data_IF_339976975030
#
_entry.id   IF_339976975030
#
_cell.length_a   1.000
_cell.length_b   1.000
_cell.length_c   1.000
_cell.angle_alpha   90.00
_cell.angle_beta   90.00
_cell.angle_gamma   90.00
#
_symmetry.space_group_name_H-M   'P 1'
#
loop_
_entity.id
_entity.type
_entity.pdbx_description
1 polymer ?
#
# COMPACT_ATOMS: atom_id res chain seq x y z
N UNK A 1 48.08 -35.53 -2.23
CA UNK A 1 47.93 -36.37 -0.81
C UNK A 1 49.04 -35.59 0.05
N UNK A 2 48.23 -34.79 0.90
CA UNK A 2 48.55 -33.48 1.90
C UNK A 2 49.18 -32.40 1.74
N UNK A 3 48.66 -30.95 1.83
CA UNK A 3 48.14 -30.53 3.35
C UNK A 3 49.22 -29.39 3.87
N UNK A 4 49.06 -28.34 4.16
CA UNK A 4 49.35 -26.93 4.33
C UNK A 4 50.69 -27.37 5.45
N UNK A 5 51.71 -26.02 5.56
CA UNK A 5 51.74 -25.39 6.53
C UNK A 5 52.84 -24.07 6.24
N UNK A 6 51.83 -22.71 6.21
CA UNK A 6 52.71 -21.59 6.59
C UNK A 6 52.83 -21.01 7.86
N UNK A 7 53.73 -20.82 8.37
CA UNK A 7 54.20 -19.87 9.90
C UNK A 7 54.99 -19.60 9.91
N UNK A 8 54.77 -17.96 9.82
CA UNK A 8 55.71 -16.93 9.82
C UNK A 8 55.71 -16.29 11.63
N UNK A 9 56.29 -15.92 11.96
CA UNK A 9 56.12 -15.40 13.07
C UNK A 9 56.21 -13.58 13.71
N UNK A 10 55.83 -13.78 15.27
CA UNK A 10 55.73 -12.55 16.12
C UNK A 10 54.70 -11.21 15.46
N UNK A 11 53.71 -11.20 16.20
CA UNK A 11 52.66 -9.90 17.34
C UNK A 11 53.43 -8.95 17.83
N UNK A 12 52.87 -7.51 17.09
CA UNK A 12 52.96 -7.04 18.00
C UNK A 12 51.66 -5.85 18.84
N UNK A 13 51.52 -6.14 19.99
CA UNK A 13 50.05 -5.00 20.79
C UNK A 13 50.50 -4.32 20.30
N UNK A 14 49.44 -2.89 19.93
CA UNK A 14 49.80 -1.53 20.31
C UNK A 14 48.67 -1.16 21.44
N UNK A 15 49.15 -0.66 22.32
CA UNK A 15 48.16 -0.36 23.67
C UNK A 15 47.87 1.40 23.63
N UNK A 16 46.42 1.91 23.53
CA UNK A 16 46.05 2.86 23.79
C UNK A 16 45.42 3.03 25.21
N UNK A 17 45.85 3.77 26.00
CA UNK A 17 45.79 3.99 27.30
C UNK A 17 44.83 5.93 27.38
N UNK A 18 43.94 6.23 27.53
CA UNK A 18 43.52 7.41 28.22
C UNK A 18 42.57 7.37 29.53
N UNK A 19 42.97 7.72 30.68
CA UNK A 19 42.77 7.54 31.93
C UNK A 19 41.17 8.56 32.41
N UNK A 20 39.88 8.02 33.27
CA UNK A 20 39.19 8.84 33.45
C UNK A 20 39.24 8.18 35.43
N UNK A 21 38.87 9.52 35.84
CA UNK A 21 39.45 9.13 37.28
C UNK A 21 38.08 8.65 38.45
N UNK A 22 37.73 7.72 39.19
CA UNK A 22 36.83 7.71 40.03
C UNK A 22 36.67 8.52 41.01
N UNK A 23 35.49 8.90 41.36
CA UNK A 23 35.11 9.22 42.77
C UNK A 23 34.35 8.56 43.47
N UNK A 24 34.42 8.07 44.92
CA UNK A 24 34.33 6.49 45.35
C UNK A 24 32.74 6.97 46.44
N UNK A 25 31.87 6.74 46.88
CA UNK A 25 30.57 6.34 47.45
C UNK A 25 31.26 6.11 48.87
N UNK A 26 30.38 7.24 49.56
CA UNK A 26 29.34 6.85 50.77
C UNK A 26 28.75 8.07 51.38
N UNK A 27 28.05 8.43 52.03
CA UNK A 27 27.42 8.63 53.71
C UNK A 27 26.00 8.97 53.13
N UNK A 28 25.35 7.81 54.11
CA UNK A 28 23.86 7.53 54.07
C UNK A 28 23.33 8.35 55.13
N UNK A 29 22.02 9.30 54.81
CA UNK A 29 20.92 9.37 55.48
C UNK A 29 19.37 9.24 55.22
N UNK A 30 18.95 9.12 56.18
CA UNK A 30 17.54 8.18 55.69
C UNK A 30 16.43 8.57 55.69
N UNK A 31 15.65 8.43 54.34
CA UNK A 31 14.52 7.74 54.19
C UNK A 31 13.34 8.91 55.10
N UNK A 32 12.51 9.34 54.10
CA UNK A 32 11.34 10.16 54.43
C UNK A 32 10.48 10.47 53.35
N UNK A 33 9.51 10.36 53.06
CA UNK A 33 7.69 11.29 51.91
C UNK A 33 8.07 11.03 50.59
N UNK A 34 8.11 9.25 50.59
CA UNK A 34 7.10 9.42 49.38
C UNK A 34 5.76 10.34 48.84
N UNK A 35 5.20 10.36 48.54
CA UNK A 35 3.79 10.97 47.31
C UNK A 35 3.47 11.74 46.48
N UNK A 36 3.30 11.51 45.63
CA UNK A 36 2.43 12.36 44.45
C UNK A 36 3.08 13.27 43.78
N UNK A 37 3.85 12.74 42.63
CA UNK A 37 3.70 13.32 41.42
C UNK A 37 3.35 12.61 40.02
N UNK A 38 2.54 13.41 38.96
CA UNK A 38 1.24 12.65 38.36
C UNK A 38 2.51 12.26 37.13
N UNK A 39 2.18 11.22 36.95
CA UNK A 39 2.93 10.72 35.46
C UNK A 39 2.28 11.37 34.50
N UNK A 40 2.52 12.41 33.66
CA UNK A 40 1.96 12.39 32.27
C UNK A 40 3.08 12.12 31.08
N UNK A 41 3.69 10.84 31.06
CA UNK A 41 3.92 10.68 29.58
C UNK A 41 3.04 10.45 28.22
N UNK A 42 3.02 11.82 27.77
CA UNK A 42 2.12 12.16 26.21
C UNK A 42 3.02 11.16 25.22
N UNK A 43 2.59 10.19 24.87
CA UNK A 43 3.39 9.51 23.65
C UNK A 43 2.34 10.07 22.05
N UNK A 44 3.10 10.65 21.53
CA UNK A 44 2.58 11.54 20.41
C UNK A 44 1.93 9.99 19.25
N UNK A 45 1.45 9.36 19.92
CA UNK A 45 1.03 8.60 18.74
C UNK A 45 0.31 9.69 17.70
N UNK A 46 0.55 9.65 16.01
CA UNK A 46 -0.34 10.13 15.14
C UNK A 46 -1.42 9.48 14.99
N UNK A 47 -2.53 9.14 15.41
CA UNK A 47 -3.32 8.43 15.52
C UNK A 47 -4.50 9.37 14.82
N UNK A 48 -4.96 8.93 13.25
CA UNK A 48 -5.54 9.74 12.94
C UNK A 48 -7.26 9.51 13.07
N UNK A 49 -7.92 10.11 14.16
CA UNK A 49 -8.74 10.08 14.61
C UNK A 49 -10.00 9.21 13.42
N UNK A 50 -10.17 8.18 14.49
CA UNK A 50 -11.46 6.97 14.18
C UNK A 50 -12.88 8.24 13.80
N UNK A 51 -13.24 7.88 12.71
CA UNK A 51 -14.77 9.01 13.02
C UNK A 51 -16.10 8.55 13.92
N UNK A 52 -16.34 9.47 14.50
CA UNK A 52 -17.33 9.41 15.60
C UNK A 52 -19.11 8.96 14.58
N UNK A 53 -19.12 6.94 15.74
CA UNK A 53 -19.92 6.21 15.17
C UNK A 53 -20.55 6.53 14.47
N UNK A 54 -21.82 6.05 13.12
CA UNK A 54 -22.36 6.50 12.42
C UNK A 54 -22.29 7.68 11.28
N UNK A 55 -21.07 8.31 11.31
CA UNK A 55 -20.94 9.91 10.47
C UNK A 55 -19.78 9.11 9.10
N UNK A 56 -20.51 9.28 8.04
CA UNK A 56 -19.64 9.47 6.75
C UNK A 56 -18.09 10.14 6.91
N UNK A 57 -16.83 9.08 6.63
CA UNK A 57 -15.59 9.97 6.83
C UNK A 57 -15.06 10.63 5.56
N UNK A 58 -15.08 11.59 5.44
CA UNK A 58 -14.02 12.63 4.44
C UNK A 58 -12.38 11.92 4.44
N UNK A 59 -12.07 11.02 4.05
CA UNK A 59 -10.80 10.38 4.18
C UNK A 59 -10.04 10.31 3.08
N UNK A 60 -8.50 11.08 3.21
CA UNK A 60 -7.92 10.75 2.67
C UNK A 60 -7.02 9.33 2.74
N UNK A 61 -6.74 8.30 2.31
CA UNK A 61 -6.03 7.13 2.67
C UNK A 61 -4.50 6.75 1.51
N UNK A 62 -3.46 7.37 2.31
CA UNK A 62 -2.27 6.69 1.37
C UNK A 62 -1.79 5.37 1.80
N UNK A 63 -1.24 4.57 0.89
CA UNK A 63 -0.96 3.41 1.37
C UNK A 63 0.85 4.01 1.32
N UNK A 64 1.53 3.39 1.98
CA UNK A 64 2.84 3.32 2.00
C UNK A 64 3.60 1.31 2.30
N UNK A 65 3.49 0.83 0.48
CA UNK A 65 3.86 -0.67 0.86
C UNK A 65 2.39 -1.10 0.32
N UNK A 66 3.10 -2.46 0.87
CA UNK A 66 1.60 -3.76 0.89
C UNK A 66 0.72 -3.74 1.73
N UNK A 67 0.42 -2.38 2.03
CA UNK A 67 -0.65 -2.14 3.34
C UNK A 67 -2.07 -2.62 2.81
N UNK A 68 -2.31 -3.73 3.40
CA UNK A 68 -4.35 -4.58 3.74
C UNK A 68 -4.81 -2.87 3.99
N UNK A 69 -6.08 -2.62 4.30
CA UNK A 69 -7.53 -2.08 5.20
C UNK A 69 -8.17 -2.35 4.25
N UNK A 70 -9.37 -1.35 5.47
CA UNK A 70 -10.37 -2.08 5.05
C UNK A 70 -11.47 -0.46 5.01
N UNK A 71 -12.29 -0.36 4.25
CA UNK A 71 -13.54 0.43 4.37
C UNK A 71 -14.66 0.08 4.41
N UNK A 72 -15.71 0.89 5.02
CA UNK A 72 -17.06 0.48 5.95
C UNK A 72 -17.36 1.44 5.63
N UNK A 73 -19.41 0.94 5.24
CA UNK A 73 -20.49 1.98 5.35
C UNK A 73 -20.64 2.40 6.87
N UNK A 74 -20.50 3.63 7.15
CA UNK A 74 -21.21 4.15 8.54
C UNK A 74 -22.17 3.24 8.88
N UNK A 75 -22.12 2.38 10.47
CA UNK A 75 -22.74 1.92 11.00
C UNK A 75 -22.85 0.11 10.66
N UNK A 76 -21.96 -0.41 9.17
CA UNK A 76 -22.20 -1.21 9.06
C UNK A 76 -21.14 -2.28 10.26
N UNK A 77 -21.86 -3.44 10.77
CA UNK A 77 -22.76 -4.29 9.99
C UNK A 77 -24.46 -3.82 9.68
N UNK A 78 -24.72 -2.83 10.46
CA UNK A 78 -25.92 -2.45 10.75
C UNK A 78 -26.34 -1.21 9.86
N UNK A 79 -27.71 -1.09 10.15
CA UNK A 79 -28.10 -0.47 8.53
C UNK A 79 -27.23 1.25 8.62
N UNK A 80 -26.93 1.38 7.36
CA UNK A 80 -26.61 3.20 7.35
C UNK A 80 -27.71 3.89 7.36
N UNK A 81 -27.31 5.26 7.67
CA UNK A 81 -28.26 6.38 7.89
C UNK A 81 -28.58 7.17 6.35
N UNK A 82 -29.79 7.13 5.97
CA UNK A 82 -29.58 8.26 5.03
C UNK A 82 -29.46 9.08 4.94
N UNK A 83 -29.60 10.34 3.63
CA UNK A 83 -28.88 11.55 3.48
C UNK A 83 -27.33 11.87 3.88
N UNK A 84 -26.18 10.80 3.12
CA UNK A 84 -25.32 11.16 4.10
C UNK A 84 -24.34 10.58 2.64
N UNK A 85 -23.34 11.46 2.27
CA UNK A 85 -22.28 11.24 1.24
C UNK A 85 -20.14 10.56 1.81
N UNK A 86 -20.04 9.85 1.73
CA UNK A 86 -18.80 8.86 1.96
C UNK A 86 -18.26 9.19 0.82
N UNK A 87 -16.52 9.75 0.89
CA UNK A 87 -16.00 9.34 0.20
C UNK A 87 -14.50 8.92 0.85
N UNK A 88 -13.90 8.17 -0.23
CA UNK A 88 -12.48 7.23 -0.03
C UNK A 88 -11.90 7.79 -0.98
N UNK A 89 -10.38 8.29 -0.66
CA UNK A 89 -9.25 8.56 -1.99
C UNK A 89 -8.32 7.69 -1.36
N UNK A 90 -8.02 6.79 -2.08
CA UNK A 90 -6.71 5.88 -1.46
C UNK A 90 -5.79 6.00 -2.58
N UNK A 91 -4.61 5.94 -2.47
CA UNK A 91 -3.50 6.56 -3.00
C UNK A 91 -2.15 5.38 -2.97
N UNK A 92 -1.80 4.98 -4.23
CA UNK A 92 -0.91 4.09 -3.66
C UNK A 92 0.48 4.81 -4.46
N UNK A 93 2.52 4.20 -4.33
CA UNK A 93 3.27 4.80 -5.29
C UNK A 93 2.94 4.22 -6.25
N UNK A 94 4.18 4.66 -7.39
CA UNK A 94 4.35 4.82 -8.87
C UNK A 94 4.65 2.97 -8.85
N UNK A 95 4.11 2.21 -9.92
CA UNK A 95 4.43 1.06 -10.32
C UNK A 95 3.45 0.50 -9.71
N UNK A 96 2.16 0.85 -8.64
CA UNK A 96 1.09 0.22 -8.37
C UNK A 96 -0.49 0.65 -9.01
N UNK A 97 -1.12 -0.38 -8.97
CA UNK A 97 -2.47 0.05 -8.46
C UNK A 97 -3.33 -0.54 -7.60
N UNK A 98 -4.75 0.25 -7.25
CA UNK A 98 -5.37 -0.21 -5.92
C UNK A 98 -6.01 -1.61 -6.79
N UNK A 99 -6.63 -2.05 -5.62
CA UNK A 99 -7.45 -3.66 -6.05
C UNK A 99 -8.07 -3.51 -4.77
N UNK A 100 -9.64 -3.24 -4.80
CA UNK A 100 -10.56 -3.23 -3.86
C UNK A 100 -11.46 -5.18 -4.12
N UNK A 101 -12.04 -5.25 -2.93
CA UNK A 101 -13.03 -6.67 -2.71
C UNK A 101 -13.95 -6.25 -1.84
N UNK A 102 -14.61 -6.54 -2.59
CA UNK A 102 -16.30 -6.53 -1.53
C UNK A 102 -16.39 -7.68 -1.09
N UNK A 103 -16.53 -7.13 0.57
CA UNK A 103 -16.81 -8.60 1.31
C UNK A 103 -18.62 -8.72 1.52
N UNK A 104 -18.70 -10.01 1.54
CA UNK A 104 -20.41 -10.59 1.58
C UNK A 104 -21.35 -9.82 0.29
N UNK A 105 -22.11 -9.82 0.34
CA UNK A 105 -23.26 -9.10 -0.61
C UNK A 105 -23.42 -7.28 -0.53
N UNK A 106 -23.13 -6.87 -1.19
CA UNK A 106 -23.58 -5.29 -1.28
C UNK A 106 -25.03 -4.81 -0.74
N UNK A 107 -25.27 -5.22 0.54
CA UNK A 107 -26.08 -4.82 1.38
C UNK A 107 -27.56 -3.51 0.55
N UNK A 108 -27.14 -2.78 -0.86
CA UNK A 108 -27.66 -1.61 -1.23
C UNK A 108 -28.13 -2.04 -2.00
N UNK A 109 -29.68 -2.11 -1.75
CA UNK A 109 -30.77 -2.78 -3.07
C UNK A 109 -30.47 -1.78 -4.35
N UNK A 110 -30.72 -2.75 -5.31
CA UNK A 110 -30.21 -2.07 -6.91
C UNK A 110 -31.49 -1.01 -6.91
N UNK A 111 -32.85 -1.40 -6.16
CA UNK A 111 -34.14 -0.71 -7.11
C UNK A 111 -34.31 0.37 -5.92
N UNK A 112 -32.95 0.86 -4.96
CA UNK A 112 -32.71 2.11 -4.07
C UNK A 112 -32.12 3.20 -4.57
N UNK A 113 -32.04 4.31 -4.78
CA UNK A 113 -31.14 5.46 -5.44
C UNK A 113 -29.93 5.45 -4.75
N UNK A 114 -29.72 4.62 -3.63
CA UNK A 114 -28.70 5.03 -2.84
C UNK A 114 -27.49 4.06 -4.23
N UNK A 115 -25.88 4.47 -3.99
CA UNK A 115 -24.88 3.85 -5.15
C UNK A 115 -23.61 4.10 -4.60
N UNK A 116 -22.69 2.65 -4.75
CA UNK A 116 -21.17 3.22 -3.96
C UNK A 116 -20.52 3.40 -5.68
N UNK A 117 -20.22 3.75 -6.10
CA UNK A 117 -18.99 3.95 -7.14
C UNK A 117 -17.48 3.84 -7.02
N UNK A 118 -16.88 3.39 -7.65
CA UNK A 118 -15.51 3.46 -7.89
C UNK A 118 -14.61 3.60 -9.18
N UNK A 119 -13.93 4.87 -9.24
CA UNK A 119 -13.47 5.32 -10.13
C UNK A 119 -11.80 5.96 -10.17
N UNK A 120 -11.08 5.56 -11.43
CA UNK A 120 -9.46 6.03 -11.06
C UNK A 120 -9.33 7.60 -10.82
N UNK A 121 -10.22 8.80 -10.86
CA UNK A 121 -10.12 9.97 -11.20
C UNK A 121 -11.58 10.60 -9.62
N UNK A 122 -11.49 12.07 -9.61
CA UNK A 122 -12.33 11.95 -8.45
C UNK A 122 -14.07 11.91 -9.22
N UNK A 123 -14.99 11.89 -8.20
CA UNK A 123 -16.33 11.21 -8.65
C UNK A 123 -17.24 12.76 -8.40
N UNK A 124 -17.38 13.49 -8.92
CA UNK A 124 -17.83 15.23 -8.38
C UNK A 124 -19.08 15.41 -8.96
N UNK A 125 -19.79 14.88 -10.12
CA UNK A 125 -21.39 15.32 -9.68
C UNK A 125 -22.35 13.72 -10.51
N UNK A 126 -21.50 13.09 -11.60
CA UNK A 126 -22.70 12.19 -12.21
C UNK A 126 -21.08 10.98 -12.68
N UNK A 127 -22.41 9.99 -11.73
CA UNK A 127 -22.04 8.73 -11.88
C UNK A 127 -22.30 8.47 -13.66
N UNK A 128 -21.67 8.11 -13.97
CA UNK A 128 -21.96 7.91 -16.18
C UNK A 128 -22.38 6.35 -15.94
N UNK A 129 -23.34 6.16 -15.99
CA UNK A 129 -23.64 4.46 -15.91
C UNK A 129 -23.29 3.61 -16.91
N UNK A 130 -22.56 4.18 -17.78
CA UNK A 130 -21.37 3.02 -19.32
C UNK A 130 -20.65 4.72 -19.38
N UNK A 131 -19.49 3.78 -20.12
CA UNK A 131 -18.75 3.95 -21.59
C UNK A 131 -17.70 4.43 -20.87
N UNK A 132 -16.76 5.21 -19.79
CA UNK A 132 -15.71 5.58 -19.13
C UNK A 132 -14.79 4.22 -18.68
N UNK A 133 -13.86 3.88 -19.05
CA UNK A 133 -13.53 2.31 -18.33
C UNK A 133 -12.90 2.46 -16.99
N UNK A 134 -13.17 3.95 -16.52
CA UNK A 134 -12.74 4.29 -15.36
C UNK A 134 -13.55 4.08 -14.33
N UNK A 135 -14.79 4.29 -13.96
CA UNK A 135 -15.83 3.94 -13.62
C UNK A 135 -16.96 2.97 -13.38
N UNK A 136 -16.93 2.13 -11.75
CA UNK A 136 -17.77 1.33 -11.79
C UNK A 136 -19.27 1.67 -10.76
N UNK A 137 -20.37 1.60 -10.87
CA UNK A 137 -21.34 1.96 -10.18
C UNK A 137 -21.85 0.11 -9.49
N UNK A 138 -21.98 -0.03 -8.40
CA UNK A 138 -22.42 -1.09 -7.66
C UNK A 138 -23.72 -1.38 -7.02
N UNK A 139 -24.74 -2.07 -6.85
CA UNK A 139 -25.28 -2.34 -6.12
C UNK A 139 -25.56 -3.68 -5.88
N UNK A 140 -26.49 -3.89 -4.59
CA UNK A 140 -26.59 -5.51 -4.52
C UNK A 140 -25.88 -6.61 -4.86
N UNK A 141 -26.47 -7.77 -5.27
CA UNK A 141 -25.20 -8.75 -5.59
C UNK A 141 -24.83 -7.91 -7.46
N UNK A 142 -23.30 -7.55 -7.23
CA UNK A 142 -22.85 -6.85 -8.20
C UNK A 142 -22.06 -7.98 -8.66
N UNK A 143 -22.11 -8.82 -9.78
CA UNK A 143 -21.42 -9.92 -10.06
C UNK A 143 -19.93 -9.69 -10.45
N UNK A 144 -19.36 -8.43 -9.81
CA UNK A 144 -17.92 -8.01 -9.92
C UNK A 144 -17.68 -7.78 -8.11
N UNK A 145 -16.98 -8.52 -7.24
CA UNK A 145 -16.93 -8.06 -6.10
C UNK A 145 -15.57 -7.96 -5.89
N UNK A 146 -14.77 -8.05 -7.00
CA UNK A 146 -13.62 -7.83 -7.30
C UNK A 146 -13.26 -6.44 -8.66
N UNK A 147 -12.70 -5.28 -7.91
CA UNK A 147 -13.10 -3.99 -8.94
C UNK A 147 -11.55 -3.48 -8.54
N UNK A 148 -11.52 -3.50 -9.51
CA UNK A 148 -9.63 -2.86 -10.45
C UNK A 148 -9.73 -1.62 -11.21
N UNK A 149 -9.26 -1.07 -10.94
CA UNK A 149 -9.67 0.27 -11.96
C UNK A 149 -8.33 1.16 -12.11
N UNK A 150 -7.97 1.03 -13.65
CA UNK A 150 -6.56 1.30 -13.82
C UNK A 150 -6.27 3.09 -13.00
N UNK A 151 -4.80 3.11 -12.72
CA UNK A 151 -3.88 3.94 -12.26
C UNK A 151 -4.03 4.01 -10.76
N UNK A 152 -3.02 5.28 -9.99
CA UNK A 152 -2.35 5.08 -9.30
C UNK A 152 -2.94 5.33 -7.89
N UNK A 153 -4.34 5.78 -8.35
CA UNK A 153 -5.41 6.43 -6.97
C UNK A 153 -6.82 5.86 -7.65
N UNK A 154 -7.74 5.42 -6.32
CA UNK A 154 -9.25 4.97 -6.47
C UNK A 154 -9.93 5.83 -5.28
N UNK A 155 -10.96 6.55 -6.06
CA UNK A 155 -11.98 7.09 -5.41
C UNK A 155 -13.18 6.37 -5.03
N UNK A 156 -13.82 5.72 -4.32
CA UNK A 156 -14.66 5.26 -3.92
C UNK A 156 -15.81 6.32 -3.16
N UNK A 157 -16.80 6.28 -3.86
CA UNK A 157 -17.84 7.05 -3.42
C UNK A 157 -19.33 6.63 -3.28
N UNK A 158 -19.25 6.99 -1.64
CA UNK A 158 -21.06 6.25 -1.50
C UNK A 158 -21.90 7.34 -1.58
N UNK A 159 -23.25 7.33 -1.86
CA UNK A 159 -24.12 8.14 -1.57
C UNK A 159 -25.67 7.72 -1.33
N UNK A 160 -25.96 7.79 -0.07
CA UNK A 160 -27.33 6.83 0.69
C UNK A 160 -28.17 8.61 0.62
N UNK A 161 -29.08 8.37 -0.05
CA UNK A 161 -30.01 9.31 -0.91
C UNK A 161 -31.46 9.18 0.56
N UNK A 162 -32.05 10.69 0.58
CA UNK A 162 -33.19 10.69 1.48
C UNK A 162 -34.27 10.58 0.24
N UNK A 163 -35.43 9.70 0.75
CA UNK A 163 -36.20 9.14 -0.51
C UNK A 163 -37.92 9.63 0.71
N UNK A 164 -37.72 9.68 1.77
CA UNK A 164 -38.42 10.49 2.78
C UNK A 164 -39.55 9.44 3.23
N UNK A 165 -39.19 7.84 2.74
CA UNK A 165 -39.74 7.16 3.34
C UNK A 165 -39.71 6.28 4.55
N UNK A 166 -38.78 6.95 5.52
CA UNK A 166 -38.46 6.28 7.06
C UNK A 166 -37.97 5.01 6.99
N UNK A 167 -37.80 3.96 5.89
CA UNK A 167 -38.30 2.88 6.18
C UNK A 167 -36.65 2.63 5.84
N UNK A 168 -35.42 2.29 7.01
CA UNK A 168 -33.90 1.54 6.75
C UNK A 168 -33.52 0.75 6.96
N UNK A 169 -33.49 -0.31 5.78
CA UNK A 169 -33.19 -1.85 5.37
C UNK A 169 -31.84 -1.78 5.12
N UNK A 170 -31.20 -1.32 4.19
CA UNK A 170 -30.13 -1.14 3.01
C UNK A 170 -28.87 -1.39 4.64
N UNK A 171 -28.22 -2.39 4.82
CA UNK A 171 -26.92 -2.64 5.56
C UNK A 171 -25.78 -1.64 4.92
N UNK A 172 -25.70 -1.60 3.81
CA UNK A 172 -24.34 -1.17 3.13
C UNK A 172 -23.06 -2.10 2.44
N UNK A 173 -22.40 -1.60 2.76
CA UNK A 173 -21.00 -2.40 2.15
C UNK A 173 -19.67 -2.31 3.12
N UNK A 174 -18.48 -3.30 3.32
CA UNK A 174 -17.73 -3.78 4.03
C UNK A 174 -16.92 -4.19 2.77
N UNK A 175 -15.57 -3.45 2.55
CA UNK A 175 -14.48 -3.86 1.50
C UNK A 175 -13.51 -3.53 2.03
N UNK A 176 -11.93 -4.60 1.49
CA UNK A 176 -10.82 -4.17 1.62
C UNK A 176 -10.13 -4.16 0.37
N UNK A 177 -8.83 -3.01 0.62
CA UNK A 177 -8.11 -2.68 -0.18
C UNK A 177 -6.85 -3.07 -0.16
N UNK A 178 -6.03 -3.26 -1.35
CA UNK A 178 -4.68 -3.69 -1.04
C UNK A 178 -4.14 -2.95 -2.69
N UNK A 179 -2.78 -2.42 -2.22
CA UNK A 179 -2.01 -2.30 -3.55
C UNK A 179 -1.57 -3.33 -4.31
N UNK A 180 -1.87 -3.44 -5.50
CA UNK A 180 -1.01 -4.17 -6.44
C UNK A 180 0.09 -4.46 -7.49
N UNK A 181 0.90 -5.16 -7.44
CA UNK A 181 2.35 -4.68 -8.09
C UNK A 181 1.72 -4.55 -9.69
N UNK A 182 2.08 -3.36 -10.24
CA UNK A 182 1.77 -3.51 -11.91
C UNK A 182 2.90 -3.96 -13.03
N UNK A 183 2.18 -5.43 -13.79
CA UNK A 183 3.18 -5.98 -14.01
C UNK A 183 3.05 -5.86 -15.38
N UNK A 184 4.15 -4.91 -16.00
CA UNK A 184 4.04 -3.88 -16.71
C UNK A 184 4.66 -5.02 -18.22
N UNK A 185 5.72 -6.17 -17.54
CA UNK A 185 5.72 -6.95 -19.01
C UNK A 185 4.34 -8.12 -19.54
N UNK A 186 3.22 -8.08 -17.80
CA UNK A 186 1.71 -8.92 -18.48
C UNK A 186 1.41 -8.25 -19.15
N UNK A 187 1.43 -6.64 -19.31
CA UNK A 187 0.46 -5.88 -19.56
C UNK A 187 1.01 -4.61 -21.15
N UNK A 188 2.05 -5.43 -21.53
CA UNK A 188 2.80 -5.08 -23.06
C UNK A 188 3.02 -3.60 -22.61
N UNK A 189 2.96 -2.87 -21.35
CA UNK A 189 3.13 -1.25 -21.27
C UNK A 189 4.74 -1.06 -21.18
N UNK A 190 5.38 -1.95 -21.33
CA UNK A 190 7.19 -1.72 -21.01
C UNK A 190 7.95 -1.03 -22.72
N UNK A 191 8.88 -1.13 -22.59
CA UNK A 191 9.83 -0.46 -23.34
C UNK A 191 11.32 -1.02 -23.74
N UNK A 192 11.44 -2.17 -22.89
CA UNK A 192 12.12 -3.11 -23.28
C UNK A 192 12.26 -3.55 -24.60
N UNK A 193 13.56 -3.47 -25.11
CA UNK A 193 13.61 -3.88 -26.62
C UNK A 193 13.68 -5.81 -26.83
N UNK A 194 14.43 -6.16 -26.08
CA UNK A 194 13.90 -8.09 -26.23
C UNK A 194 13.39 -8.22 -24.80
N UNK A 195 13.92 -8.57 -23.35
CA UNK A 195 13.10 -9.42 -22.25
C UNK A 195 12.94 -8.36 -21.29
N UNK A 196 11.59 -8.44 -20.60
CA UNK A 196 10.82 -8.01 -19.48
C UNK A 196 10.71 -8.73 -18.26
N UNK A 197 11.82 -8.28 -17.67
CA UNK A 197 12.17 -8.77 -16.42
C UNK A 197 10.61 -7.80 -15.12
N UNK A 198 9.47 -7.98 -14.96
CA UNK A 198 8.71 -7.72 -13.91
C UNK A 198 9.16 -7.48 -12.44
N UNK A 199 9.36 -6.63 -11.32
CA UNK A 199 9.61 -6.48 -10.27
C UNK A 199 8.78 -5.54 -9.53
N UNK A 200 8.49 -5.90 -8.38
CA UNK A 200 7.78 -5.13 -7.63
C UNK A 200 7.94 -3.77 -7.56
N UNK A 201 7.26 -3.37 -8.00
CA UNK A 201 6.75 -1.59 -8.30
C UNK A 201 7.67 -1.23 -9.27
N UNK A 202 7.97 -2.18 -10.10
CA UNK A 202 8.88 -1.77 -11.25
C UNK A 202 8.91 -2.30 -12.53
N UNK A 203 9.88 -2.24 -13.48
CA UNK A 203 10.55 -3.42 -14.84
C UNK A 203 11.67 -3.14 -14.96
N UNK A 204 12.43 -4.55 -15.32
CA UNK A 204 14.05 -3.89 -15.90
C UNK A 204 14.19 -4.48 -17.13
N UNK A 205 14.53 -4.38 -18.19
CA UNK A 205 14.60 -5.35 -19.21
C UNK A 205 16.04 -5.83 -19.40
N UNK A 206 15.85 -6.93 -20.09
CA UNK A 206 17.44 -7.68 -20.28
C UNK A 206 17.61 -8.17 -21.64
N UNK A 207 18.70 -8.91 -22.04
CA UNK A 207 18.83 -8.87 -23.47
C UNK A 207 19.22 -10.36 -23.60
N UNK A 208 18.82 -11.05 -24.74
CA UNK A 208 19.15 -11.95 -25.42
C UNK A 208 20.27 -13.07 -25.40
N UNK A 209 20.91 -14.07 -24.99
CA UNK A 209 22.53 -14.28 -25.14
C UNK A 209 23.54 -13.84 -26.30
N UNK A 210 24.46 -13.02 -26.07
CA UNK A 210 25.38 -12.79 -27.00
C UNK A 210 24.79 -11.31 -27.34
N UNK A 211 24.05 -10.69 -26.42
CA UNK A 211 24.02 -8.73 -26.38
C UNK A 211 23.86 -8.05 -25.20
N UNK A 212 24.21 -6.95 -24.87
CA UNK A 212 24.42 -6.66 -23.64
C UNK A 212 23.39 -5.31 -23.87
N UNK A 213 22.96 -4.85 -22.46
CA UNK A 213 21.52 -3.75 -22.27
C UNK A 213 22.88 -2.77 -22.30
N UNK A 214 22.32 -1.56 -23.22
CA UNK A 214 22.81 -0.60 -22.98
C UNK A 214 22.65 0.24 -22.12
N UNK A 215 23.26 1.67 -22.13
CA UNK A 215 22.95 2.64 -20.80
C UNK A 215 21.85 3.21 -20.88
N UNK A 216 20.63 2.97 -21.69
CA UNK A 216 19.33 3.25 -21.02
C UNK A 216 18.27 2.51 -20.30
N UNK A 217 19.08 1.50 -20.33
CA UNK A 217 18.18 0.35 -19.65
C UNK A 217 17.10 -0.15 -20.24
N UNK A 218 17.11 -0.40 -21.68
CA UNK A 218 16.05 -0.70 -22.13
C UNK A 218 15.97 -1.52 -24.01
N UNK A 219 17.32 -0.96 -23.71
CA UNK A 219 18.27 -1.25 -25.39
C UNK A 219 19.03 -2.13 -25.33
N UNK A 220 19.10 -3.39 -25.97
CA UNK A 220 19.98 -4.29 -25.97
C UNK A 220 21.26 -4.52 -27.46
N UNK A 221 22.71 -4.45 -27.15
CA UNK A 221 23.54 -3.64 -28.39
C UNK A 221 24.57 -4.95 -28.55
N UNK A 222 25.44 -5.00 -29.62
CA UNK A 222 25.98 -5.88 -29.64
C UNK A 222 25.56 -7.37 -30.17
N UNK A 223 26.35 -8.00 -30.98
CA UNK A 223 26.21 -9.84 -30.87
C UNK A 223 27.42 -10.75 -30.49
N UNK A 224 28.34 -10.59 -29.43
CA UNK A 224 29.21 -11.32 -29.03
C UNK A 224 29.21 -12.62 -29.05
N UNK A 225 29.07 -13.23 -30.53
CA UNK A 225 29.14 -14.29 -30.96
C UNK A 225 30.30 -14.33 -31.93
N UNK A 226 31.64 -13.96 -31.21
CA UNK A 226 33.03 -14.26 -31.83
C UNK A 226 34.15 -14.43 -30.67
N UNK A 227 33.71 -15.24 -30.25
CA UNK A 227 34.77 -15.75 -29.00
C UNK A 227 35.42 -17.12 -29.56
N UNK A 228 36.49 -17.46 -30.61
CA UNK A 228 37.26 -18.51 -30.62
C UNK A 228 36.75 -20.23 -30.57
N UNK A 229 36.37 -20.52 -31.95
CA UNK A 229 36.73 -21.74 -32.37
C UNK A 229 37.46 -21.72 -33.59
N UNK A 230 39.05 -21.48 -34.07
CA UNK A 230 39.91 -21.64 -34.77
C UNK A 230 40.12 -22.86 -34.33
N UNK A 231 40.02 -23.93 -34.28
CA UNK A 231 40.90 -24.83 -34.06
C UNK A 231 41.57 -25.42 -35.53
N UNK A 232 42.88 -24.68 -34.91
CA UNK A 232 43.93 -25.10 -36.11
C UNK A 232 43.77 -26.76 -36.57
#
# INVERSE_FOLDING_TARGET
MMSKYIRHPHHQHYILNTTMPRMLVKQSFLITFMFLTLFLGGSFSSETKKPKRGKCPRRQIRLTGSKLGTIETPGYPHPYRRSQICWWRIKVPRGFFVHLEFHDKIGIACTSKDRVAVSSGPLYYRVVPRGSGTTAVLCGQSRMSNVSVPGRQMWVRFHAVSDGSGKQQNIGFRATYRAMDNDECKREEHKCEQNCINKIGSYRCSCNLGYMLDNNGLNCTGKYFNIYFSNN
#
